data_IF_420410369233
#
_entry.id   IF_420410369233
#
_cell.length_a   1.000
_cell.length_b   1.000
_cell.length_c   1.000
_cell.angle_alpha   90.00
_cell.angle_beta   90.00
_cell.angle_gamma   90.00
#
_symmetry.space_group_name_H-M   'P 1'
#
loop_
_entity.id
_entity.type
_entity.pdbx_description
1 polymer ?
#
# COMPACT_ATOMS: atom_id res chain seq x y z
N UNK A 1 59.54 26.99 21.84
CA UNK A 1 61.27 25.71 20.89
C UNK A 1 60.33 24.52 21.43
N UNK A 2 61.02 23.76 20.54
CA UNK A 2 60.93 21.99 20.31
C UNK A 2 60.45 21.82 22.05
N UNK A 3 59.76 20.33 21.89
CA UNK A 3 60.07 18.99 21.85
C UNK A 3 59.25 17.80 22.03
N UNK A 4 58.30 16.88 20.95
CA UNK A 4 58.20 15.77 20.86
C UNK A 4 57.89 15.01 22.45
N UNK A 5 57.35 13.66 22.07
CA UNK A 5 56.29 13.26 21.70
C UNK A 5 55.74 12.06 22.91
N UNK A 6 54.33 11.57 23.04
CA UNK A 6 54.59 10.11 23.23
C UNK A 6 52.93 9.23 22.76
N UNK A 7 52.73 8.66 21.97
CA UNK A 7 51.33 7.53 22.07
C UNK A 7 50.32 7.47 23.09
N UNK A 8 49.17 7.34 22.68
CA UNK A 8 48.30 6.84 22.91
C UNK A 8 47.11 6.04 21.77
N UNK A 9 46.48 5.41 21.93
CA UNK A 9 46.80 4.45 21.08
C UNK A 9 45.71 4.27 20.24
N UNK A 10 46.09 3.08 18.69
CA UNK A 10 45.19 2.63 17.77
C UNK A 10 43.95 2.09 19.15
N UNK A 11 42.60 2.38 19.03
CA UNK A 11 41.50 1.92 19.13
C UNK A 11 40.39 2.14 18.49
N UNK A 12 40.82 1.07 17.26
CA UNK A 12 39.36 -0.23 17.59
C UNK A 12 38.03 0.55 17.34
N UNK A 13 37.28 0.50 16.29
CA UNK A 13 35.57 -0.58 15.65
C UNK A 13 35.45 -0.05 14.48
N UNK A 14 35.73 -0.36 13.66
CA UNK A 14 35.30 -0.07 12.38
C UNK A 14 33.60 -0.27 12.79
N UNK A 15 32.99 1.34 11.59
CA UNK A 15 31.70 1.44 11.90
C UNK A 15 31.50 0.32 11.15
N UNK A 16 30.74 -1.03 11.15
CA UNK A 16 29.65 -1.44 10.34
C UNK A 16 28.14 -0.67 10.26
N UNK A 17 28.55 -0.29 9.13
CA UNK A 17 26.72 0.76 8.56
C UNK A 17 25.74 -0.44 8.72
N UNK A 18 24.95 -0.53 9.27
CA UNK A 18 23.71 -1.65 9.47
C UNK A 18 22.86 -0.87 8.65
N UNK A 19 22.12 -0.94 7.21
CA UNK A 19 21.67 -0.37 6.59
C UNK A 19 20.32 -0.89 6.87
N UNK A 20 19.39 -0.68 7.36
CA UNK A 20 17.97 -0.90 7.47
C UNK A 20 17.36 -0.69 6.71
N UNK A 21 16.76 -1.87 5.93
CA UNK A 21 16.23 -1.63 4.57
C UNK A 21 14.29 -1.68 5.17
N UNK A 22 14.47 -0.89 5.10
CA UNK A 22 12.91 -0.97 5.43
C UNK A 22 12.18 -0.90 4.40
N UNK A 23 11.15 -2.50 3.80
CA UNK A 23 10.95 -2.68 3.10
C UNK A 23 9.32 -1.86 2.65
N UNK A 24 8.94 -1.29 2.22
CA UNK A 24 7.42 -1.22 2.16
C UNK A 24 6.53 -1.73 2.08
N UNK A 25 6.06 -2.11 3.33
CA UNK A 25 4.52 -2.82 3.65
C UNK A 25 3.02 -2.61 2.16
N UNK A 26 3.64 -3.32 1.31
CA UNK A 26 2.18 -3.12 0.23
C UNK A 26 1.16 -3.93 0.81
N UNK A 27 0.40 -3.39 1.24
CA UNK A 27 -0.89 -3.86 2.07
C UNK A 27 -1.81 -4.54 0.72
N UNK A 28 -1.74 -6.11 0.78
CA UNK A 28 -1.88 -6.51 -0.17
C UNK A 28 -4.06 -6.49 0.27
N UNK A 29 -3.90 -6.60 -1.34
CA UNK A 29 -5.97 -5.67 -1.74
C UNK A 29 -6.81 -7.13 -0.84
N UNK A 30 -7.71 -6.53 -0.09
CA UNK A 30 -8.56 -7.79 0.59
C UNK A 30 -9.64 -8.20 -0.46
N UNK A 31 -9.18 -9.96 -0.27
CA UNK A 31 -10.00 -10.53 -1.17
C UNK A 31 -11.41 -11.24 -0.60
N UNK A 32 -12.74 -10.60 -1.35
CA UNK A 32 -13.79 -11.00 -0.64
C UNK A 32 -14.52 -12.17 -1.63
N UNK A 33 -15.51 -12.75 -1.24
CA UNK A 33 -16.20 -14.02 -1.93
C UNK A 33 -17.76 -13.17 -2.65
N UNK A 34 -18.11 -11.83 -2.19
CA UNK A 34 -18.95 -10.79 -2.71
C UNK A 34 -18.70 -9.35 -2.53
N UNK A 35 -19.09 -8.72 -3.27
CA UNK A 35 -18.74 -7.00 -3.08
C UNK A 35 -19.17 -6.97 -1.68
N UNK A 36 -18.10 -6.12 -1.20
CA UNK A 36 -18.50 -5.37 0.50
C UNK A 36 -19.94 -4.72 0.36
N UNK A 37 -20.73 -4.22 1.68
CA UNK A 37 -21.63 -3.68 1.72
C UNK A 37 -21.39 -2.22 1.20
N UNK A 38 -22.44 -1.26 0.72
CA UNK A 38 -22.31 0.13 0.40
C UNK A 38 -21.67 0.72 1.71
N UNK A 39 -20.68 1.45 1.62
CA UNK A 39 -20.36 2.71 2.60
C UNK A 39 -19.56 2.24 4.19
N UNK A 40 -19.37 0.46 3.28
CA UNK A 40 -17.73 0.10 3.97
C UNK A 40 -16.48 -0.10 3.41
N UNK A 41 -16.18 0.90 2.29
CA UNK A 41 -15.20 0.94 1.69
C UNK A 41 -14.95 2.20 1.67
N UNK A 42 -13.17 2.86 1.53
CA UNK A 42 -13.00 3.95 2.05
C UNK A 42 -12.37 4.22 0.22
N UNK A 43 -12.76 6.10 -0.03
CA UNK A 43 -12.09 6.27 -1.16
C UNK A 43 -10.57 5.82 -1.82
N UNK A 44 -10.33 5.19 -2.39
CA UNK A 44 -8.61 4.70 -2.73
C UNK A 44 -8.83 3.46 -2.26
N UNK A 45 -9.48 2.90 -1.82
CA UNK A 45 -9.77 1.59 -1.32
C UNK A 45 -9.86 0.66 -2.26
N UNK A 46 -9.01 -0.40 -2.50
CA UNK A 46 -8.83 -1.32 -3.76
C UNK A 46 -9.45 -3.07 -3.13
N UNK A 47 -10.58 -3.64 -3.55
CA UNK A 47 -10.89 -4.77 -3.22
C UNK A 47 -11.28 -6.00 -4.21
N UNK A 48 -10.25 -6.94 -4.10
CA UNK A 48 -10.92 -8.40 -5.12
C UNK A 48 -11.93 -9.00 -4.10
N UNK A 49 -12.69 -9.37 -5.54
CA UNK A 49 -13.73 -10.07 -5.07
C UNK A 49 -13.85 -11.40 -6.23
N UNK A 50 -14.17 -12.19 -5.48
CA UNK A 50 -14.26 -13.48 -5.96
C UNK A 50 -15.85 -14.44 -6.04
N UNK A 51 -16.11 -13.92 -7.38
CA UNK A 51 -17.65 -13.98 -7.10
C UNK A 51 -18.48 -14.35 -8.62
N UNK A 52 -17.51 -15.07 -9.22
CA UNK A 52 -18.05 -15.53 -10.79
C UNK A 52 -17.87 -15.10 -11.93
N UNK A 53 -18.22 -13.62 -11.49
CA UNK A 53 -18.51 -12.51 -12.73
C UNK A 53 -17.58 -12.79 -13.78
N UNK A 54 -16.09 -12.63 -13.33
CA UNK A 54 -15.49 -12.56 -14.34
C UNK A 54 -14.68 -13.86 -15.18
N UNK A 55 -13.96 -14.24 -16.02
CA UNK A 55 -13.72 -15.52 -16.74
C UNK A 55 -13.15 -16.22 -15.82
N UNK A 56 -12.94 -17.49 -16.20
CA UNK A 56 -11.59 -18.37 -15.18
C UNK A 56 -10.29 -17.91 -15.68
N UNK A 57 -9.79 -17.50 -14.69
CA UNK A 57 -8.11 -17.24 -14.35
C UNK A 57 -8.54 -15.46 -14.24
N UNK A 58 -9.19 -14.79 -13.95
CA UNK A 58 -9.41 -13.44 -13.48
C UNK A 58 -10.69 -13.52 -11.98
N UNK A 59 -10.36 -12.16 -11.47
CA UNK A 59 -11.05 -11.81 -10.24
C UNK A 59 -11.41 -10.23 -10.54
N UNK A 60 -12.36 -9.92 -9.80
CA UNK A 60 -13.05 -8.67 -9.91
C UNK A 60 -12.78 -7.45 -9.02
N UNK A 61 -11.95 -6.83 -9.65
CA UNK A 61 -11.35 -5.28 -8.95
C UNK A 61 -12.37 -4.45 -8.62
N UNK A 62 -12.89 -4.18 -7.46
CA UNK A 62 -13.19 -2.70 -6.66
C UNK A 62 -12.66 -1.47 -6.40
N UNK A 63 -12.85 -0.68 -7.17
CA UNK A 63 -12.21 0.66 -6.17
C UNK A 63 -13.05 1.28 -6.50
N UNK A 64 -13.05 2.16 -5.21
CA UNK A 64 -13.62 3.30 -4.61
C UNK A 64 -12.80 4.95 -4.94
N UNK A 65 -13.53 5.72 -6.09
CA UNK A 65 -12.77 6.62 -6.55
C UNK A 65 -13.06 7.79 -5.68
N UNK A 66 -12.86 9.08 -5.76
CA UNK A 66 -12.90 10.01 -5.30
C UNK A 66 -13.98 10.45 -6.15
N UNK A 67 -15.41 11.34 -6.05
CA UNK A 67 -16.33 12.05 -6.45
C UNK A 67 -15.57 13.20 -7.03
N UNK A 68 -16.11 13.75 -8.48
CA UNK A 68 -15.67 15.19 -8.75
C UNK A 68 -16.31 16.26 -8.34
N UNK A 69 -15.85 17.13 -8.41
CA UNK A 69 -16.37 18.74 -7.88
C UNK A 69 -17.56 19.02 -8.44
N UNK A 70 -18.90 19.32 -7.75
CA UNK A 70 -19.84 19.47 -8.69
C UNK A 70 -20.43 17.80 -8.97
N UNK A 71 -19.93 16.96 -8.37
CA UNK A 71 -21.06 16.02 -8.43
C UNK A 71 -22.16 15.81 -7.14
N UNK A 72 -23.67 16.04 -7.53
CA UNK A 72 -24.56 16.21 -7.25
C UNK A 72 -25.15 14.86 -6.29
N UNK A 73 -24.81 13.33 -6.93
CA UNK A 73 -25.13 12.31 -6.27
C UNK A 73 -24.24 12.44 -5.22
N UNK A 74 -25.44 11.24 -3.76
CA UNK A 74 -25.02 11.14 -3.04
C UNK A 74 -24.26 9.61 -2.98
N UNK A 75 -22.99 9.36 -2.36
CA UNK A 75 -22.19 7.98 -2.46
C UNK A 75 -21.85 7.35 -1.02
N UNK A 76 -22.41 6.41 -0.77
CA UNK A 76 -22.41 5.99 0.91
C UNK A 76 -20.50 5.97 1.34
N UNK A 77 -19.98 5.68 0.00
CA UNK A 77 -18.49 5.13 -0.03
C UNK A 77 -17.38 6.38 -0.29
N UNK A 78 -17.82 7.64 0.11
CA UNK A 78 -17.60 8.83 -0.32
C UNK A 78 -17.99 8.82 -1.75
N UNK A 79 -17.55 8.01 -2.80
CA UNK A 79 -17.68 8.46 -4.15
C UNK A 79 -17.82 7.07 -5.05
N UNK A 80 -17.57 6.71 -6.26
CA UNK A 80 -17.97 5.94 -7.19
C UNK A 80 -17.02 4.97 -7.10
N UNK A 81 -18.08 3.44 -6.78
CA UNK A 81 -17.42 2.55 -7.23
C UNK A 81 -17.33 2.12 -8.66
N UNK A 82 -15.57 1.80 -9.21
CA UNK A 82 -15.28 1.10 -10.32
C UNK A 82 -14.70 -0.17 -9.78
N UNK A 83 -15.65 -1.12 -11.34
CA UNK A 83 -15.82 -2.60 -10.89
C UNK A 83 -15.12 -2.64 -12.23
N UNK A 84 -13.77 -3.81 -12.21
CA UNK A 84 -13.19 -4.42 -13.71
C UNK A 84 -12.83 -5.68 -13.31
N UNK A 85 -12.79 -6.47 -14.07
CA UNK A 85 -12.24 -7.68 -14.25
C UNK A 85 -10.63 -7.68 -14.59
N UNK A 86 -9.87 -7.92 -13.53
CA UNK A 86 -8.05 -8.07 -13.45
C UNK A 86 -8.09 -9.57 -13.32
N UNK A 87 -6.52 -9.58 -14.31
CA UNK A 87 -5.96 -11.26 -13.62
C UNK A 87 -5.34 -11.63 -12.65
N UNK A 88 -6.03 -12.55 -12.46
CA UNK A 88 -5.54 -12.94 -10.34
C UNK A 88 -3.93 -12.96 -10.54
#
# INVERSE_FOLDING_TARGET
MRSIPSALPALAAGLAAIVLITAPASAAPRLFSTEPALGTLRVGQRVLVDDGVCKAGEIREVVVNSRKSGDTKSYPDGGPRVRRCVKR
#
